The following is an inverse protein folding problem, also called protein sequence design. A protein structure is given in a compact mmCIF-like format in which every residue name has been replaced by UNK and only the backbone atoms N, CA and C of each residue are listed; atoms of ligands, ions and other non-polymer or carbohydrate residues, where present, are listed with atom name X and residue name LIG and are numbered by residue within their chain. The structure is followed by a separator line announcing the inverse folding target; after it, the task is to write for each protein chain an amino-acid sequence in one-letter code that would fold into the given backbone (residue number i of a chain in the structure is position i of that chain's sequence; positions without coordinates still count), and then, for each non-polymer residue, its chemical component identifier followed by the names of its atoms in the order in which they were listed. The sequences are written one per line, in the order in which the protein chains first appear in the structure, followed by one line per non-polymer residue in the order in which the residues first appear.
data_IF_216298494521
#
_entry.id   IF_216298494521
#
_cell.length_a   1.000
_cell.length_b   1.000
_cell.length_c   1.000
_cell.angle_alpha   90.00
_cell.angle_beta   90.00
_cell.angle_gamma   90.00
#
_symmetry.space_group_name_H-M   'P 1'
#
loop_
_entity.id
_entity.type
_entity.pdbx_description
1 polymer ?
#
# COMPACT_ATOMS: atom_id res chain seq x y z
N UNK A 1 -11.93 -9.51 -7.86
CA UNK A 1 -10.85 -8.29 -7.00
C UNK A 1 -9.61 -8.66 -7.60
N UNK A 2 -8.58 -7.79 -7.83
CA UNK A 2 -7.27 -7.60 -8.76
C UNK A 2 -6.41 -8.30 -7.39
N UNK A 3 -7.34 -7.90 -6.31
CA UNK A 3 -6.59 -8.44 -5.06
C UNK A 3 -5.94 -10.10 -4.69
N UNK A 4 -6.99 -10.79 -5.42
CA UNK A 4 -7.16 -12.20 -5.36
C UNK A 4 -6.51 -13.01 -6.81
N UNK A 5 -5.77 -11.90 -7.61
CA UNK A 5 -4.88 -12.40 -8.53
C UNK A 5 -3.53 -11.64 -8.58
N UNK A 6 -2.72 -11.34 -7.52
CA UNK A 6 -1.45 -10.25 -8.06
C UNK A 6 -0.96 -11.00 -9.37
N UNK A 7 -1.05 -11.96 -10.09
CA UNK A 7 -0.12 -12.33 -11.22
C UNK A 7 -0.82 -11.25 -12.35
N UNK A 8 -2.71 -11.76 -12.06
CA UNK A 8 -2.87 -10.46 -13.23
C UNK A 8 -2.93 -8.90 -12.77
N UNK A 9 -2.95 -8.71 -11.30
CA UNK A 9 -2.36 -7.08 -10.94
C UNK A 9 -0.46 -6.38 -11.94
N UNK A 10 0.27 -7.69 -11.63
CA UNK A 10 1.51 -7.48 -11.92
C UNK A 10 1.25 -7.20 -13.57
N UNK A 11 0.44 -7.97 -14.17
CA UNK A 11 0.51 -7.86 -15.66
C UNK A 11 0.43 -6.54 -15.59
N UNK A 12 -1.03 -6.19 -15.53
CA UNK A 12 -1.56 -4.73 -15.55
C UNK A 12 -0.81 -3.38 -15.68
N UNK A 13 -0.06 -3.84 -14.15
CA UNK A 13 0.80 -2.29 -13.78
C UNK A 13 2.36 -2.65 -14.78
N UNK A 14 2.65 -3.77 -15.48
CA UNK A 14 3.63 -3.59 -15.79
C UNK A 14 3.67 -3.17 -17.00
N UNK A 15 2.71 -3.56 -17.75
CA UNK A 15 2.20 -2.74 -19.07
C UNK A 15 1.82 -1.48 -18.96
N UNK A 16 0.86 -1.37 -17.83
CA UNK A 16 0.78 0.65 -17.49
C UNK A 16 1.83 1.62 -17.56
N UNK A 17 3.46 0.33 -16.85
CA UNK A 17 4.96 1.61 -16.56
C UNK A 17 4.99 1.18 -18.03
N UNK A 18 4.95 0.12 -18.78
CA UNK A 18 6.19 0.03 -19.87
C UNK A 18 5.07 0.89 -21.31
N UNK A 19 4.00 0.79 -21.36
CA UNK A 19 3.32 2.38 -22.32
C UNK A 19 3.35 3.82 -22.32
N UNK A 20 3.92 4.25 -20.91
CA UNK A 20 4.09 5.36 -20.51
C UNK A 20 5.55 5.60 -20.12
N UNK A 21 6.75 4.67 -20.54
CA UNK A 21 8.05 4.60 -20.50
C UNK A 21 8.53 6.02 -21.13
N UNK A 22 7.95 6.40 -22.38
CA UNK A 22 8.29 7.63 -23.21
C UNK A 22 7.78 8.85 -22.34
N UNK A 23 6.99 8.82 -21.38
CA UNK A 23 6.63 10.14 -20.91
C UNK A 23 7.06 10.36 -19.67
N UNK A 24 7.92 9.75 -18.91
CA UNK A 24 8.40 9.35 -17.19
C UNK A 24 7.46 9.78 -16.37
N UNK A 25 6.05 9.41 -16.21
CA UNK A 25 5.21 9.45 -15.31
C UNK A 25 5.42 8.62 -14.39
N UNK A 26 5.46 8.81 -12.63
CA UNK A 26 5.76 7.84 -11.93
C UNK A 26 4.05 6.80 -11.77
N UNK A 27 4.21 5.94 -11.87
CA UNK A 27 2.76 4.78 -11.85
C UNK A 27 2.98 4.35 -10.25
N UNK A 28 2.04 4.83 -9.69
CA UNK A 28 1.82 4.31 -8.12
C UNK A 28 0.44 4.01 -7.99
N UNK A 29 0.53 2.63 -6.92
CA UNK A 29 -0.76 2.00 -6.55
C UNK A 29 -0.98 2.10 -5.52
N UNK A 30 -2.41 1.66 -4.98
CA UNK A 30 -2.80 2.01 -3.55
C UNK A 30 -3.89 0.39 -3.72
N UNK A 31 -3.71 -0.66 -2.48
CA UNK A 31 -4.43 -1.53 -1.94
C UNK A 31 -4.72 -1.37 -0.81
N UNK A 32 -5.09 -2.51 -0.49
CA UNK A 32 -5.79 -3.13 1.22
C UNK A 32 -5.04 -4.30 1.24
N UNK A 33 -4.98 -4.92 2.24
CA UNK A 33 -4.63 -5.87 3.43
C UNK A 33 -4.54 -7.32 2.73
N UNK A 34 -5.39 -7.17 1.99
CA UNK A 34 -6.56 -8.28 1.29
C UNK A 34 -7.93 -8.00 1.21
N UNK A 35 -8.68 -9.34 0.52
CA UNK A 35 -9.97 -9.29 0.16
C UNK A 35 -10.63 -9.48 1.87
N UNK A 36 -10.08 -10.19 2.37
CA UNK A 36 -11.12 -10.65 3.70
C UNK A 36 -10.09 -10.84 5.05
N UNK A 37 -10.22 -11.28 6.36
CA UNK A 37 -9.28 -11.11 7.29
C UNK A 37 -8.54 -12.40 7.21
N UNK A 38 -9.26 -13.66 6.56
CA UNK A 38 -8.91 -15.16 6.45
C UNK A 38 -7.92 -14.92 4.97
N UNK A 39 -7.75 -14.24 4.76
CA UNK A 39 -6.75 -13.80 3.26
C UNK A 39 -6.30 -12.24 2.98
N UNK A 40 -5.01 -12.24 3.95
CA UNK A 40 -4.03 -11.98 3.32
C UNK A 40 -3.02 -12.22 2.90
N UNK A 41 -2.88 -11.02 1.89
CA UNK A 41 -1.53 -11.36 0.69
C UNK A 41 -1.09 -10.16 0.06
N UNK A 42 -1.06 -8.75 1.04
CA UNK A 42 -0.24 -7.67 0.91
C UNK A 42 0.80 -7.79 0.58
N UNK A 43 1.95 -8.89 1.59
CA UNK A 43 3.66 -8.98 1.21
C UNK A 43 3.45 -9.50 -0.02
N UNK A 44 2.97 -10.60 -0.54
CA UNK A 44 3.23 -11.15 -2.44
C UNK A 44 2.25 -10.10 -3.38
N UNK A 45 1.22 -9.16 -2.83
CA UNK A 45 0.69 -7.75 -3.84
C UNK A 45 2.42 -7.00 -3.85
N UNK A 46 2.60 -6.54 -2.53
CA UNK A 46 3.69 -5.72 -2.80
C UNK A 46 4.76 -6.06 -3.30
N UNK A 47 5.40 -7.33 -3.15
CA UNK A 47 6.67 -8.11 -3.99
C UNK A 47 5.97 -7.68 -5.35
N UNK A 48 4.93 -8.44 -6.04
CA UNK A 48 4.65 -7.79 -7.07
C UNK A 48 4.37 -6.75 -7.68
N UNK A 49 3.54 -5.73 -7.16
CA UNK A 49 3.75 -4.44 -7.09
C UNK A 49 5.35 -4.03 -7.60
N UNK A 50 6.38 -4.62 -6.62
CA UNK A 50 8.17 -3.69 -6.72
C UNK A 50 8.31 -4.60 -8.61
N UNK A 51 8.15 -5.70 -8.47
CA UNK A 51 8.64 -6.53 -9.43
C UNK A 51 7.90 -6.03 -11.11
N UNK A 52 6.70 -5.45 -10.99
CA UNK A 52 5.98 -4.56 -12.23
C UNK A 52 6.51 -3.02 -12.37
N UNK A 53 7.28 -2.60 -11.85
CA UNK A 53 7.40 -1.21 -11.57
C UNK A 53 7.39 -0.26 -11.09
N UNK A 54 6.09 -0.39 -10.06
CA UNK A 54 5.21 0.70 -9.20
C UNK A 54 6.49 1.23 -8.82
N UNK A 55 6.25 2.82 -8.95
CA UNK A 55 6.89 3.95 -8.56
C UNK A 55 6.74 4.55 -6.72
N UNK A 56 5.54 3.52 -6.20
CA UNK A 56 5.34 3.77 -4.93
C UNK A 56 4.27 3.32 -4.62
N UNK A 57 4.08 2.29 -3.50
CA UNK A 57 2.73 1.46 -3.08
C UNK A 57 2.29 1.91 -1.96
N UNK A 58 1.09 2.65 -1.54
CA UNK A 58 0.02 2.91 -0.99
C UNK A 58 -0.42 1.77 0.02
N UNK A 59 -0.21 1.91 1.34
CA UNK A 59 -0.97 0.67 1.57
C UNK A 59 -2.46 0.96 2.76
N UNK A 60 -3.67 0.48 3.02
CA UNK A 60 -4.70 0.51 3.28
C UNK A 60 -4.67 -0.44 4.76
N UNK A 61 -4.14 0.19 6.15
CA UNK A 61 -4.15 -1.30 6.77
C UNK A 61 -5.42 -1.61 6.81
N UNK A 62 -6.21 -2.05 6.41
CA UNK A 62 -7.61 -2.96 6.18
C UNK A 62 -8.21 -4.05 5.44
N UNK A 63 -8.53 -5.00 5.63
CA UNK A 63 -9.24 -5.57 4.74
C UNK A 63 -10.12 -5.22 3.37
N UNK A 64 -10.43 -4.78 2.45
CA UNK A 64 -11.56 -5.01 1.93
C UNK A 64 -13.26 -5.14 2.49
N UNK A 65 -13.23 -6.37 2.82
CA UNK A 65 -14.41 -6.55 3.88
C UNK A 65 -14.67 -5.62 4.87
N UNK A 66 -13.46 -5.39 5.41
CA UNK A 66 -13.74 -4.38 6.34
C UNK A 66 -14.20 -3.44 6.79
N UNK A 67 -14.13 -2.49 4.87
CA UNK A 67 -14.30 -0.73 4.86
C UNK A 67 -14.26 -0.45 6.20
N UNK A 68 -14.87 0.45 7.16
CA UNK A 68 -14.20 1.24 8.20
C UNK A 68 -14.72 0.26 9.03
N UNK A 69 -15.18 -0.69 9.38
CA UNK A 69 -15.60 -1.41 10.65
C UNK A 69 -14.81 -1.63 11.50
N UNK A 70 -13.36 -1.66 11.42
CA UNK A 70 -12.11 -2.33 12.40
C UNK A 70 -11.01 -1.06 12.39
N UNK A 71 -10.05 -1.14 13.26
CA UNK A 71 -9.18 0.02 13.08
C UNK A 71 -7.96 -1.17 12.27
N UNK A 72 -7.40 0.26 11.70
CA UNK A 72 -6.41 -0.15 10.82
C UNK A 72 -5.05 -0.63 11.47
N UNK A 73 -4.82 -1.87 10.93
CA UNK A 73 -3.68 -2.45 11.28
C UNK A 73 -2.34 -2.15 10.49
N UNK A 74 -1.80 -1.48 11.80
CA UNK A 74 -0.55 -0.71 11.25
C UNK A 74 1.05 -1.81 11.65
N UNK A 75 0.45 -2.96 12.17
CA UNK A 75 1.28 -4.16 12.33
C UNK A 75 2.00 -4.36 11.42
N UNK A 76 0.20 -5.31 10.64
CA UNK A 76 0.53 -5.68 9.13
C UNK A 76 1.69 -5.07 8.11
N UNK A 77 1.02 -3.39 8.60
CA UNK A 77 1.87 -2.52 7.27
C UNK A 77 3.64 -2.39 7.83
N UNK A 78 4.09 -2.42 8.87
CA UNK A 78 5.48 -2.67 9.55
C UNK A 78 5.83 -3.75 8.78
N UNK A 79 5.39 -4.82 9.24
CA UNK A 79 5.77 -5.99 8.89
C UNK A 79 5.90 -6.00 7.28
N UNK A 80 5.38 -5.31 6.41
CA UNK A 80 5.29 -5.36 5.04
C UNK A 80 6.58 -4.61 4.78
N UNK A 81 6.68 -3.52 5.46
CA UNK A 81 7.94 -2.30 5.20
C UNK A 81 9.17 -3.53 5.60
N UNK A 82 9.34 -3.86 6.77
CA UNK A 82 10.59 -4.57 7.14
C UNK A 82 10.74 -5.59 6.45
N UNK A 83 9.78 -6.39 5.64
CA UNK A 83 10.44 -7.60 4.66
C UNK A 83 10.87 -6.90 3.42
N UNK A 84 10.26 -5.78 3.20
CA UNK A 84 11.07 -4.79 1.71
C UNK A 84 12.21 -4.35 1.99
N UNK A 85 13.00 -4.04 3.14
CA UNK A 85 13.79 -3.26 3.02
C UNK A 85 15.27 -3.39 2.30
N UNK A 86 15.39 -2.02 1.32
CA UNK A 86 16.60 -2.12 0.21
C UNK A 86 15.50 -2.46 -1.12
N UNK A 87 14.21 -2.31 -1.34
CA UNK A 87 13.69 -2.64 -2.34
C UNK A 87 13.31 -1.25 -2.98
N UNK A 88 14.14 -0.35 -2.45
CA UNK A 88 14.28 1.70 -3.36
C UNK A 88 12.45 1.87 -3.86
N UNK A 89 11.33 0.92 -3.52
CA UNK A 89 9.85 1.53 -3.94
C UNK A 89 9.42 1.73 -2.83
N UNK A 90 8.98 3.37 -2.68
CA UNK A 90 8.35 3.86 -1.74
C UNK A 90 7.09 3.28 -1.50
N UNK A 91 7.30 3.16 0.41
CA UNK A 91 5.56 2.28 0.98
C UNK A 91 4.97 3.22 1.44
N UNK A 92 3.84 3.76 1.36
CA UNK A 92 3.35 4.83 1.67
C UNK A 92 2.08 4.58 2.73
N UNK A 93 1.84 4.73 4.06
CA UNK A 93 0.81 4.34 4.87
C UNK A 93 -0.36 5.13 4.70
N UNK A 94 -1.56 4.01 4.68
CA UNK A 94 -2.88 4.65 5.23
C UNK A 94 -4.10 3.85 5.87
N UNK A 95 -4.73 4.80 6.91
CA UNK A 95 -5.78 4.46 7.57
C UNK A 95 -5.70 5.06 9.16
N UNK A 96 -6.66 5.38 9.47
CA UNK A 96 -7.11 5.87 11.09
C UNK A 96 -5.92 6.82 11.48
N UNK A 97 -5.48 7.75 10.40
CA UNK A 97 -4.61 9.13 10.74
C UNK A 97 -6.13 10.30 10.41
N UNK A 98 -5.99 10.59 12.25
CA UNK A 98 -6.77 11.96 12.14
C UNK A 98 -6.43 13.56 13.07
N UNK A 99 -4.99 12.73 13.24
CA UNK A 99 -4.28 14.28 13.22
C UNK A 99 -2.68 14.24 12.63
N UNK A 100 -2.55 15.53 13.02
CA UNK A 100 -0.65 15.86 12.49
C UNK A 100 0.41 14.63 13.68
N UNK A 101 -0.16 14.58 14.83
CA UNK A 101 0.69 13.89 15.73
C UNK A 101 0.63 12.14 15.54
N UNK A 102 -0.86 11.89 14.90
CA UNK A 102 -1.24 10.37 14.71
C UNK A 102 -0.30 10.11 13.27
N UNK A 103 0.15 11.22 12.03
CA UNK A 103 0.42 11.25 11.17
C UNK A 103 2.24 10.57 11.35
N UNK A 104 3.05 11.88 12.20
CA UNK A 104 4.17 11.46 12.81
C UNK A 104 4.54 10.02 13.59
N UNK A 105 3.76 9.65 14.21
CA UNK A 105 3.43 8.37 15.60
C UNK A 105 3.53 7.22 13.76
N UNK A 106 2.75 7.18 13.36
CA UNK A 106 2.92 6.07 12.42
C UNK A 106 4.26 6.26 11.03
N UNK A 107 4.68 6.90 11.06
CA UNK A 107 5.92 6.72 10.35
C UNK A 107 6.69 6.68 11.10
N UNK A 108 6.94 7.32 12.25
CA UNK A 108 8.08 6.27 13.05
C UNK A 108 8.01 5.42 13.79
N UNK A 109 7.03 4.73 13.67
CA UNK A 109 6.62 3.41 14.36
C UNK A 109 6.60 2.72 13.37
N UNK A 110 6.10 2.50 12.35
CA UNK A 110 5.85 1.77 11.13
C UNK A 110 7.18 1.59 9.85
N UNK A 111 7.69 2.74 10.24
CA UNK A 111 8.75 2.76 9.19
C UNK A 111 8.47 3.26 7.85
N UNK A 112 6.80 3.56 7.46
CA UNK A 112 7.11 3.98 6.07
C UNK A 112 7.37 5.45 5.48
N UNK A 113 7.38 5.17 4.40
CA UNK A 113 8.39 6.51 4.06
C UNK A 113 7.46 7.97 3.82
N UNK A 114 6.07 7.65 4.13
CA UNK A 114 5.08 8.80 4.24
C UNK A 114 3.73 8.45 4.52
N UNK A 115 2.54 9.24 4.81
CA UNK A 115 1.52 8.93 4.79
C UNK A 115 0.76 9.46 4.25
N UNK A 116 -0.81 8.81 3.84
CA UNK A 116 -1.53 9.17 3.22
C UNK A 116 -2.82 9.18 3.80
N UNK A 117 -3.58 10.81 3.79
CA UNK A 117 -4.68 11.18 4.53
C UNK A 117 -5.42 11.28 4.23
N UNK A 118 -6.98 10.67 4.54
CA UNK A 118 -8.57 10.25 4.08
C UNK A 118 -8.91 11.65 4.87
N UNK A 119 -10.25 10.71 5.03
CA UNK A 119 -11.03 11.08 6.46
C UNK A 119 -10.49 12.54 7.52
N UNK A 120 -9.23 12.49 7.96
CA UNK A 120 -8.79 13.12 8.85
C UNK A 120 -8.77 14.00 8.01
N UNK A 121 -8.65 14.50 6.72
CA UNK A 121 -8.26 15.51 6.18
C UNK A 121 -9.24 16.89 6.03
N UNK A 122 -10.63 16.02 6.10
CA UNK A 122 -11.75 16.60 6.08
C UNK A 122 -12.63 17.58 7.45
N UNK A 123 -11.42 17.49 8.64
CA UNK A 123 -12.74 17.80 9.62
C UNK A 123 -10.98 19.24 10.00
#
# INVERSE_FOLDING_TARGET
SLLRSPTKLGKLVSGMVHNNNNHNIPLSVKIRLGCEADSINVQDVVQTLREAGAAAVTIHGRTAQQGYSKAADWDLVQAVVQDGIGSGVPIIGNGDILTHYEARRRMAESGVDSVMVGRGALN
#
